data_IF_334840127881
#
_entry.id   IF_334840127881
#
_cell.length_a   1.000
_cell.length_b   1.000
_cell.length_c   1.000
_cell.angle_alpha   90.00
_cell.angle_beta   90.00
_cell.angle_gamma   90.00
#
_symmetry.space_group_name_H-M   'P 1'
#
loop_
_entity.id
_entity.type
_entity.pdbx_description
1 polymer ?
#
# COMPACT_ATOMS: atom_id res chain seq x y z
N UNK A 1 16.44 3.09 -0.53
CA UNK A 1 14.86 3.10 -1.01
C UNK A 1 13.54 2.16 -0.50
N UNK A 2 12.94 2.77 0.52
CA UNK A 2 12.28 1.78 1.22
C UNK A 2 11.04 1.44 0.18
N UNK A 3 11.01 -0.05 -0.08
CA UNK A 3 9.84 -0.71 -0.74
C UNK A 3 9.16 -1.26 0.19
N UNK A 4 7.81 -1.02 0.60
CA UNK A 4 7.07 -1.24 1.31
C UNK A 4 5.32 -2.43 0.43
N UNK A 5 5.01 -3.77 0.81
CA UNK A 5 4.13 -4.30 0.61
C UNK A 5 3.00 -4.13 0.91
N UNK A 6 1.91 -4.16 -0.05
CA UNK A 6 0.43 -3.21 0.77
C UNK A 6 -0.40 -4.09 0.04
N UNK A 7 -1.70 -4.27 1.36
CA UNK A 7 -2.66 -5.40 0.60
C UNK A 7 -3.71 -4.78 0.82
N UNK A 8 -4.94 -4.61 -0.10
CA UNK A 8 -6.25 -3.85 -0.23
C UNK A 8 -6.90 -4.84 0.15
N UNK A 9 -7.77 -4.73 0.89
CA UNK A 9 -8.88 -5.61 1.96
C UNK A 9 -10.19 -5.53 0.88
N UNK A 10 -10.01 -3.98 0.37
CA UNK A 10 -11.33 -4.10 -0.13
C UNK A 10 -11.30 -4.63 -1.70
N UNK A 11 -10.61 -4.49 -2.32
CA UNK A 11 -10.75 -5.28 -3.81
C UNK A 11 -9.39 -6.40 -3.78
N UNK A 12 -8.75 -6.98 -2.85
CA UNK A 12 -8.10 -8.10 -2.44
C UNK A 12 -6.61 -7.87 -3.31
N UNK A 13 -6.39 -7.09 -3.82
CA UNK A 13 -4.93 -6.93 -4.30
C UNK A 13 -3.36 -6.72 -3.45
N UNK A 14 -2.82 -7.55 -3.71
CA UNK A 14 -1.24 -6.98 -3.55
C UNK A 14 -0.78 -5.99 -4.22
N UNK A 15 0.30 -5.35 -3.90
CA UNK A 15 1.56 -4.67 -4.98
C UNK A 15 2.14 -3.62 -3.86
N UNK A 16 3.08 -3.27 -4.79
CA UNK A 16 4.38 -2.29 -3.59
C UNK A 16 4.50 -0.60 -4.26
N UNK A 17 4.64 -0.82 -2.87
CA UNK A 17 4.69 0.83 -3.28
C UNK A 17 6.21 1.16 -2.74
N UNK A 18 6.78 2.53 -3.58
CA UNK A 18 8.05 3.05 -2.46
C UNK A 18 7.78 4.08 -1.72
N UNK A 19 7.59 3.81 -0.72
CA UNK A 19 7.50 4.67 0.81
C UNK A 19 8.79 5.64 1.37
N UNK A 20 8.63 6.96 1.36
CA UNK A 20 9.70 8.17 1.57
C UNK A 20 9.75 8.21 3.22
N UNK A 21 8.85 8.16 3.48
CA UNK A 21 8.47 8.47 4.68
C UNK A 21 7.21 7.84 5.54
N UNK A 22 6.79 8.51 6.89
CA UNK A 22 5.48 8.00 7.26
C UNK A 22 4.61 8.81 6.69
N UNK A 23 4.42 10.03 6.50
CA UNK A 23 3.99 10.69 6.27
C UNK A 23 3.29 10.42 4.28
N UNK A 24 3.92 9.59 3.47
CA UNK A 24 3.52 9.36 2.24
C UNK A 24 2.29 8.25 2.33
N UNK A 25 1.40 9.02 1.90
CA UNK A 25 -0.53 8.13 1.93
C UNK A 25 -0.06 7.41 0.09
N UNK A 26 -0.90 6.25 0.70
CA UNK A 26 -0.22 4.80 -0.20
C UNK A 26 -2.31 4.67 -0.46
N UNK A 27 -2.20 4.48 -1.59
CA UNK A 27 -3.61 4.11 -2.01
C UNK A 27 -3.28 2.89 -2.47
N UNK A 28 -4.70 2.04 -3.26
CA UNK A 28 -4.95 1.00 -3.91
C UNK A 28 -4.79 1.16 -5.64
N UNK A 29 -3.83 0.61 -6.52
CA UNK A 29 -3.81 1.21 -8.00
C UNK A 29 -5.26 0.88 -8.89
N UNK A 30 -6.26 -0.02 -7.98
CA UNK A 30 -6.84 -0.48 -8.28
C UNK A 30 -8.39 0.12 -8.08
N UNK A 31 -8.67 0.23 -7.25
CA UNK A 31 -9.90 0.60 -6.19
C UNK A 31 -9.81 1.60 -5.70
N UNK A 32 -8.84 2.52 -5.21
CA UNK A 32 -8.35 3.91 -4.96
C UNK A 32 -8.26 4.09 -3.43
N UNK A 33 -8.21 3.34 -2.89
CA UNK A 33 -8.76 2.81 -1.65
C UNK A 33 -7.88 3.02 -0.49
N UNK A 34 -8.10 4.09 -0.03
CA UNK A 34 -6.93 4.35 1.34
C UNK A 34 -6.43 3.50 2.30
N UNK A 35 -7.67 2.62 2.48
CA UNK A 35 -7.28 2.03 3.36
C UNK A 35 -6.83 0.30 3.45
N UNK A 36 -5.31 0.86 2.61
CA UNK A 36 -4.56 -0.28 2.72
C UNK A 36 -4.13 -0.76 3.86
N UNK A 37 -3.43 -2.06 3.71
CA UNK A 37 -3.19 -2.59 4.76
C UNK A 37 -1.13 -2.98 4.43
N UNK A 38 -0.21 -2.69 5.61
CA UNK A 38 1.12 -2.75 4.97
C UNK A 38 1.53 -4.48 5.58
N UNK A 39 1.97 -4.50 4.16
CA UNK A 39 2.93 -6.16 4.99
C UNK A 39 3.76 -6.20 5.23
N UNK A 40 3.98 -6.64 6.68
CA UNK A 40 5.55 -6.90 7.12
C UNK A 40 5.94 -8.47 7.04
N UNK A 41 7.05 -8.33 6.55
CA UNK A 41 7.55 -9.64 6.20
C UNK A 41 8.40 -9.77 7.44
#
# INVERSE_FOLDING_TARGET
MPIFEFHCPKCDEDFEKIVFNDKTKVQCPNCNSSKVSKKIS
#
